data_IF_647550586094
#
_entry.id   IF_647550586094
#
_cell.length_a   1.000
_cell.length_b   1.000
_cell.length_c   1.000
_cell.angle_alpha   90.00
_cell.angle_beta   90.00
_cell.angle_gamma   90.00
#
_symmetry.space_group_name_H-M   'P 1'
#
loop_
_entity.id
_entity.type
_entity.pdbx_description
1 polymer ?
#
# COMPACT_ATOMS: atom_id res chain seq x y z
N UNK A 1 25.71 -6.34 3.72
CA UNK A 1 25.14 -8.19 3.08
C UNK A 1 23.57 -7.79 2.09
N UNK A 2 24.25 -8.07 0.33
CA UNK A 2 22.87 -7.51 -0.22
C UNK A 2 21.83 -8.79 0.04
N UNK A 3 20.90 -8.32 0.60
CA UNK A 3 19.62 -8.86 0.72
C UNK A 3 19.11 -9.24 -0.25
N UNK A 4 18.89 -9.12 -1.84
CA UNK A 4 18.30 -8.86 -2.91
C UNK A 4 18.60 -10.29 -3.87
N UNK A 5 18.53 -11.34 -3.05
CA UNK A 5 18.68 -12.68 -3.62
C UNK A 5 17.86 -13.44 -3.31
N UNK A 6 16.32 -13.69 -4.02
CA UNK A 6 15.50 -14.93 -4.08
C UNK A 6 14.24 -14.33 -2.81
N UNK A 7 13.91 -13.43 -2.77
CA UNK A 7 12.80 -13.34 -2.08
C UNK A 7 11.50 -12.38 -3.45
N UNK A 8 10.68 -13.29 -3.15
CA UNK A 8 9.63 -13.11 -4.36
C UNK A 8 9.19 -11.76 -3.82
N UNK A 9 8.76 -10.74 -5.17
CA UNK A 9 8.29 -9.42 -4.66
C UNK A 9 6.71 -9.44 -4.04
N UNK A 10 7.00 -8.81 -2.98
CA UNK A 10 5.17 -8.10 -2.21
C UNK A 10 4.45 -7.25 -3.54
N UNK A 11 3.27 -8.01 -3.34
CA UNK A 11 2.17 -7.53 -4.05
C UNK A 11 0.95 -6.91 -3.10
N UNK A 12 0.75 -5.22 -3.02
CA UNK A 12 -0.36 -5.57 -2.33
C UNK A 12 -1.53 -4.56 -3.49
N UNK A 13 -2.72 -4.78 -3.23
CA UNK A 13 -3.49 -4.41 -4.20
C UNK A 13 -4.37 -3.72 -3.64
N UNK A 14 -4.65 -2.00 -3.67
CA UNK A 14 -5.23 -1.03 -2.79
C UNK A 14 -6.19 -1.07 -2.95
N UNK A 15 -7.44 -0.46 -1.97
CA UNK A 15 -8.75 0.39 -2.57
C UNK A 15 -9.54 -0.33 -3.34
N UNK A 16 -9.98 -2.08 -2.20
CA UNK A 16 -10.82 -2.66 -2.84
C UNK A 16 -12.34 -1.71 -2.17
N UNK A 17 -13.71 -1.87 -3.10
CA UNK A 17 -14.60 -1.46 -2.78
C UNK A 17 -15.82 -2.88 -3.04
N UNK A 18 -15.37 -3.53 -3.64
CA UNK A 18 -16.64 -4.78 -3.85
C UNK A 18 -16.14 -6.09 -3.86
N UNK A 19 -17.28 -6.73 -3.74
CA UNK A 19 -17.00 -8.40 -3.54
C UNK A 19 -16.61 -9.01 -5.04
N UNK A 20 -17.13 -8.53 -5.75
CA UNK A 20 -16.58 -9.40 -7.21
C UNK A 20 -14.83 -8.92 -7.55
N UNK A 21 -14.71 -7.90 -7.25
CA UNK A 21 -12.90 -7.54 -7.18
C UNK A 21 -12.16 -8.43 -6.41
N UNK A 22 -12.65 -8.07 -4.74
CA UNK A 22 -12.43 -8.98 -3.14
C UNK A 22 -12.31 -10.86 -4.08
N UNK A 23 -12.69 -11.45 -4.41
CA UNK A 23 -12.72 -12.33 -4.80
C UNK A 23 -11.91 -12.67 -6.26
N UNK A 24 -12.06 -11.92 -7.01
CA UNK A 24 -10.99 -12.22 -8.32
C UNK A 24 -9.58 -11.63 -7.34
N UNK A 25 -9.40 -10.97 -6.82
CA UNK A 25 -8.12 -10.36 -6.57
C UNK A 25 -7.35 -11.77 -5.19
N UNK A 26 -8.07 -12.18 -4.76
CA UNK A 26 -8.01 -13.11 -3.69
C UNK A 26 -7.33 -14.42 -4.45
N UNK A 27 -8.24 -14.56 -5.67
CA UNK A 27 -7.38 -15.94 -6.28
C UNK A 27 -6.16 -15.73 -7.36
N UNK A 28 -6.05 -14.32 -7.29
CA UNK A 28 -4.46 -14.02 -7.75
C UNK A 28 -3.28 -14.65 -7.01
N UNK A 29 -2.35 -14.67 -7.29
CA UNK A 29 -0.79 -14.59 -6.41
C UNK A 29 -0.12 -13.24 -6.08
N UNK A 30 -1.31 -12.57 -4.76
CA UNK A 30 -0.97 -11.61 -4.42
C UNK A 30 -0.39 -11.61 -2.71
N UNK A 31 0.59 -10.76 -1.88
CA UNK A 31 0.44 -10.73 -0.93
C UNK A 31 -0.36 -9.88 0.44
N UNK A 32 -0.89 -8.98 -0.14
CA UNK A 32 -1.90 -8.34 0.91
C UNK A 32 -3.29 -7.45 -0.55
N UNK A 33 -3.96 -7.15 0.57
CA UNK A 33 -5.45 -6.42 0.31
C UNK A 33 -5.25 -4.80 1.11
N UNK A 34 -5.70 -4.09 0.57
CA UNK A 34 -6.27 -2.35 1.12
C UNK A 34 -7.51 -2.29 1.22
N UNK A 35 -8.20 -1.84 2.08
CA UNK A 35 -9.52 -1.25 2.32
C UNK A 35 -9.40 0.76 2.35
N UNK A 36 -9.62 1.34 1.77
CA UNK A 36 -9.50 2.55 2.16
C UNK A 36 -11.16 3.37 3.25
N UNK A 37 -10.48 3.40 4.64
CA UNK A 37 -11.71 3.95 5.25
C UNK A 37 -11.54 5.31 5.67
N UNK A 38 -11.15 6.10 4.45
CA UNK A 38 -10.82 7.55 4.49
C UNK A 38 -12.33 8.22 4.00
N UNK A 39 -13.52 8.86 4.82
CA UNK A 39 -14.31 9.04 4.49
C UNK A 39 -14.30 9.87 2.44
N UNK A 40 -13.25 10.95 2.69
CA UNK A 40 -12.83 11.67 1.08
C UNK A 40 -12.12 10.92 -0.10
N UNK A 41 -12.13 10.04 0.18
CA UNK A 41 -11.61 8.83 -1.30
C UNK A 41 -12.09 8.82 -1.93
N UNK A 42 -12.15 8.68 -3.18
CA UNK A 42 -12.79 8.00 -3.94
C UNK A 42 -13.01 6.61 -3.78
N UNK A 43 -12.37 5.70 -2.97
CA UNK A 43 -12.21 4.80 -3.00
C UNK A 43 -12.52 3.94 -1.70
N UNK A 44 -13.52 5.05 -0.88
CA UNK A 44 -14.06 4.70 0.43
C UNK A 44 -14.70 3.58 0.27
N UNK A 45 -14.97 2.83 1.73
CA UNK A 45 -15.73 1.59 1.80
C UNK A 45 -15.69 1.82 3.45
N UNK A 46 -17.01 1.64 3.96
CA UNK A 46 -17.92 1.63 4.87
C UNK A 46 -17.28 0.57 5.82
N UNK A 47 -16.52 0.52 6.93
CA UNK A 47 -16.33 -0.64 8.00
C UNK A 47 -17.15 -1.63 8.21
N UNK A 48 -18.62 -1.16 8.04
CA UNK A 48 -19.80 -2.60 7.85
C UNK A 48 -19.83 -3.30 6.20
N UNK A 49 -19.37 -3.00 5.56
CA UNK A 49 -19.46 -2.87 4.07
C UNK A 49 -18.21 -4.21 4.05
N UNK A 50 -17.02 -3.65 4.61
CA UNK A 50 -15.50 -4.80 4.89
C UNK A 50 -16.34 -6.18 5.78
N UNK A 51 -16.72 -5.83 6.67
CA UNK A 51 -16.98 -6.85 7.23
C UNK A 51 -17.86 -7.83 6.52
N UNK A 52 -18.96 -7.27 5.93
CA UNK A 52 -19.72 -8.46 4.58
C UNK A 52 -19.13 -8.77 3.97
N UNK A 53 -18.32 -8.46 3.35
CA UNK A 53 -17.02 -8.98 2.28
C UNK A 53 -16.33 -9.84 2.61
N UNK A 54 -15.91 -9.60 4.05
CA UNK A 54 -14.72 -10.51 4.07
C UNK A 54 -15.53 -11.57 5.35
N UNK A 55 -16.55 -12.13 5.19
CA UNK A 55 -17.32 -12.96 6.00
C UNK A 55 -16.65 -14.21 5.45
N UNK A 56 -16.89 -14.44 4.20
CA UNK A 56 -17.03 -15.79 3.04
C UNK A 56 -15.21 -15.74 2.47
N UNK A 57 -14.44 -14.83 2.73
CA UNK A 57 -13.10 -15.19 2.56
C UNK A 57 -11.95 -16.06 3.41
N UNK A 58 -11.89 -17.16 2.57
CA UNK A 58 -11.26 -18.27 2.86
C UNK A 58 -9.86 -18.33 2.95
N UNK A 59 -9.15 -17.49 2.66
CA UNK A 59 -7.71 -16.78 2.58
C UNK A 59 -7.15 -16.20 3.71
N UNK A 60 -5.89 -16.25 3.80
CA UNK A 60 -5.39 -15.97 5.18
C UNK A 60 -4.18 -14.75 4.51
N UNK A 61 -4.99 -13.93 3.74
CA UNK A 61 -4.44 -12.88 2.89
C UNK A 61 -4.24 -11.72 4.16
N UNK A 62 -3.17 -10.80 4.41
CA UNK A 62 -2.98 -9.52 5.17
C UNK A 62 -3.79 -9.15 4.98
N UNK A 63 -4.42 -8.09 5.49
CA UNK A 63 -5.18 -6.78 5.49
C UNK A 63 -5.02 -5.65 6.00
N UNK A 64 -4.84 -4.56 5.12
CA UNK A 64 -4.48 -3.27 5.31
C UNK A 64 -5.60 -2.18 5.67
N UNK A 65 -5.96 -1.35 6.27
CA UNK A 65 -6.99 -0.82 6.93
C UNK A 65 -6.08 0.84 6.88
N UNK A 66 -6.59 1.58 5.46
CA UNK A 66 -6.15 2.94 5.25
C UNK A 66 -6.27 3.96 5.68
N UNK A 67 -5.64 5.02 6.78
CA UNK A 67 -6.60 5.85 7.38
C UNK A 67 -5.98 7.24 7.06
N UNK A 68 -6.51 8.33 7.35
CA UNK A 68 -5.86 9.66 6.41
C UNK A 68 -6.18 10.51 8.09
N UNK A 69 -4.96 11.06 8.31
CA UNK A 69 -5.16 11.88 10.03
C UNK A 69 -6.88 11.33 11.13
N UNK A 70 -6.53 10.16 10.92
CA UNK A 70 -8.09 10.13 11.90
C UNK A 70 -8.34 10.01 12.83
N UNK A 71 -9.11 10.10 14.19
CA UNK A 71 -9.39 9.95 15.36
C UNK A 71 -9.06 9.07 15.57
N UNK A 72 -7.82 8.87 16.72
CA UNK A 72 -7.48 6.72 17.69
C UNK A 72 -8.47 6.18 18.07
N UNK A 73 -9.54 6.95 18.77
CA UNK A 73 -11.06 6.25 19.21
C UNK A 73 -11.42 5.59 17.77
N UNK A 74 -11.41 6.11 16.69
CA UNK A 74 -11.84 5.84 15.55
C UNK A 74 -11.15 4.33 14.94
N UNK A 75 -9.98 4.71 14.86
CA UNK A 75 -8.82 3.51 14.48
C UNK A 75 -8.78 2.70 15.04
N UNK A 76 -9.02 2.89 16.57
CA UNK A 76 -8.77 1.37 17.71
C UNK A 76 -10.36 0.78 17.47
N UNK A 77 -11.38 1.66 17.46
CA UNK A 77 -13.02 0.85 17.24
C UNK A 77 -12.30 -0.43 16.10
N UNK A 78 -12.01 0.49 14.68
CA UNK A 78 -11.44 -0.16 13.64
C UNK A 78 -10.87 -1.48 13.54
N UNK A 79 -9.66 -1.49 14.45
CA UNK A 79 -9.23 -2.42 14.50
C UNK A 79 -9.13 -3.67 15.87
N UNK A 80 -9.68 -3.42 16.97
CA UNK A 80 -11.08 -4.35 17.88
C UNK A 80 -11.93 -4.95 16.72
N UNK A 81 -12.40 -5.02 15.90
CA UNK A 81 -13.71 -5.33 15.21
C UNK A 81 -12.73 -6.63 13.93
N UNK A 82 -11.28 -6.05 13.86
CA UNK A 82 -10.31 -6.93 12.73
C UNK A 82 -9.23 -6.63 13.25
N UNK A 83 -8.82 -7.75 14.69
CA UNK A 83 -7.78 -7.70 14.95
C UNK A 83 -6.23 -8.24 14.49
N UNK A 84 -6.64 -8.83 13.62
CA UNK A 84 -5.35 -9.10 12.43
C UNK A 84 -4.99 -8.00 11.32
N UNK A 85 -5.99 -7.03 11.39
CA UNK A 85 -5.79 -5.81 10.09
C UNK A 85 -4.62 -4.98 10.45
N UNK A 86 -3.87 -4.36 9.33
CA UNK A 86 -2.69 -4.01 9.78
C UNK A 86 -2.99 -2.45 9.53
N UNK A 87 -2.83 -1.14 10.04
CA UNK A 87 -3.51 -0.12 10.19
C UNK A 87 -2.02 0.69 9.34
N UNK A 88 -2.60 0.91 8.19
CA UNK A 88 -1.74 1.85 7.10
C UNK A 88 -2.01 3.70 7.40
N UNK A 89 -0.96 4.20 7.85
CA UNK A 89 -1.19 5.88 8.29
C UNK A 89 -1.40 6.52 6.68
N UNK A 90 -1.70 6.82 6.06
CA UNK A 90 -1.49 8.31 4.55
C UNK A 90 -1.52 9.60 4.80
N UNK A 91 -1.98 10.03 5.90
CA UNK A 91 -2.05 11.05 6.35
C UNK A 91 -0.82 11.85 6.88
N UNK A 92 -0.57 13.00 7.89
CA UNK A 92 0.46 13.72 8.05
C UNK A 92 0.39 12.92 9.88
N UNK A 93 0.31 11.56 9.73
CA UNK A 93 -0.09 11.15 11.45
C UNK A 93 1.92 10.78 11.09
N UNK A 94 2.17 11.50 12.67
CA UNK A 94 3.62 11.51 13.68
C UNK A 94 4.12 10.23 14.43
N UNK A 95 5.18 9.69 14.23
CA UNK A 95 5.66 8.49 14.76
C UNK A 95 5.24 7.99 15.90
N UNK A 96 4.89 8.92 16.64
CA UNK A 96 4.24 8.49 18.09
C UNK A 96 2.88 8.49 17.84
N UNK A 97 2.25 9.13 17.10
CA UNK A 97 0.90 8.85 17.18
C UNK A 97 0.67 7.45 16.05
N UNK A 98 1.55 7.36 14.79
CA UNK A 98 1.47 5.61 14.54
C UNK A 98 1.61 4.64 15.66
N UNK A 99 2.49 4.77 16.32
CA UNK A 99 3.51 3.90 17.57
C UNK A 99 2.31 3.62 18.87
N UNK A 100 1.48 4.95 18.91
CA UNK A 100 0.73 4.60 20.15
C UNK A 100 -0.45 3.48 20.16
N UNK A 101 -0.51 2.91 19.05
CA UNK A 101 -1.36 1.55 18.80
C UNK A 101 -1.02 0.11 19.83
N UNK A 102 -0.03 0.43 19.55
CA UNK A 102 0.95 -0.70 19.82
C UNK A 102 0.94 -1.93 19.56
N UNK A 103 1.00 -2.16 17.98
CA UNK A 103 0.89 -3.41 16.81
C UNK A 103 1.44 -2.76 15.71
N UNK A 104 1.97 -3.41 15.09
CA UNK A 104 2.49 -3.40 13.89
C UNK A 104 1.60 -2.52 12.58
N UNK A 105 2.44 -1.62 11.97
CA UNK A 105 2.02 -0.81 11.25
C UNK A 105 2.56 0.22 10.41
N UNK A 106 2.15 0.28 9.10
CA UNK A 106 2.48 1.22 7.96
C UNK A 106 2.14 2.50 7.48
N UNK A 107 3.37 3.24 7.35
CA UNK A 107 3.51 4.66 7.17
C UNK A 107 3.13 4.62 5.64
N UNK A 108 2.30 5.28 4.83
CA UNK A 108 2.47 6.26 3.58
C UNK A 108 2.77 7.14 3.32
N UNK A 109 3.92 7.49 2.82
CA UNK A 109 4.62 8.93 2.94
C UNK A 109 4.28 9.16 1.01
N UNK A 110 4.25 10.90 1.09
CA UNK A 110 3.98 11.29 -0.48
C UNK A 110 5.45 12.05 -0.28
N UNK A 111 6.35 11.58 -1.36
CA UNK A 111 8.11 12.20 -1.76
C UNK A 111 8.07 13.10 -2.65
N UNK A 112 8.57 13.62 -2.56
CA UNK A 112 9.11 14.99 -3.01
C UNK A 112 10.58 15.71 -3.17
N UNK A 113 10.61 16.35 -3.83
CA UNK A 113 12.25 16.85 -3.51
C UNK A 113 12.66 17.91 -2.06
N UNK A 114 11.22 18.02 -1.30
CA UNK A 114 11.62 18.64 -0.41
C UNK A 114 11.19 17.54 1.04
N UNK A 115 11.40 16.08 0.74
CA UNK A 115 11.11 15.52 1.91
C UNK A 115 12.65 15.08 2.41
N UNK A 116 12.92 15.46 3.58
CA UNK A 116 13.89 14.96 4.47
C UNK A 116 14.13 13.81 5.11
N UNK A 117 14.72 12.89 4.04
CA UNK A 117 14.54 11.64 4.30
C UNK A 117 15.19 10.64 5.51
N UNK A 118 16.00 11.19 5.98
CA UNK A 118 16.64 11.29 7.24
C UNK A 118 15.69 11.12 8.62
N UNK A 119 15.00 12.15 8.34
CA UNK A 119 13.75 12.50 9.77
C UNK A 119 13.14 11.41 9.03
N UNK A 120 12.75 10.62 8.21
CA UNK A 120 11.14 9.88 7.72
C UNK A 120 11.97 8.58 8.74
N UNK A 121 13.41 8.44 8.24
CA UNK A 121 14.21 7.09 8.78
C UNK A 121 14.03 6.84 10.35
N UNK A 122 14.08 8.10 11.12
CA UNK A 122 13.94 8.42 12.68
C UNK A 122 12.65 8.59 12.43
N UNK A 123 11.76 9.45 12.44
CA UNK A 123 10.56 9.04 12.74
C UNK A 123 9.65 8.28 12.69
N UNK A 124 9.99 7.30 11.75
CA UNK A 124 8.88 6.01 11.38
C UNK A 124 9.89 4.80 11.98
N UNK A 125 10.93 4.64 12.57
CA UNK A 125 12.11 4.03 12.92
C UNK A 125 10.86 2.48 13.34
N UNK A 126 10.11 2.55 13.82
CA UNK A 126 9.04 1.41 14.36
C UNK A 126 8.39 1.12 14.12
N UNK A 127 8.03 1.47 12.26
CA UNK A 127 7.22 1.19 11.21
C UNK A 127 7.32 -0.53 10.82
N UNK A 128 6.41 -1.22 10.42
CA UNK A 128 7.00 -2.42 9.71
C UNK A 128 7.76 -2.54 8.52
N UNK A 129 6.79 -1.42 7.67
CA UNK A 129 7.50 -0.67 6.62
C UNK A 129 6.78 0.27 6.18
N UNK A 130 7.29 1.11 4.75
CA UNK A 130 7.13 2.40 4.39
C UNK A 130 6.13 1.84 3.30
N UNK A 131 5.10 2.94 2.50
CA UNK A 131 4.91 3.02 1.50
C UNK A 131 4.59 4.18 0.73
N UNK A 132 5.87 4.15 -0.32
CA UNK A 132 6.56 5.69 -0.95
C UNK A 132 5.93 5.81 -2.41
N UNK A 133 4.79 7.21 -1.93
CA UNK A 133 3.57 7.22 -2.88
C UNK A 133 4.52 8.56 -3.81
N UNK A 134 4.32 8.71 -5.02
CA UNK A 134 4.30 9.98 -5.52
C UNK A 134 3.53 11.13 -5.36
N UNK A 135 4.55 12.62 -5.41
CA UNK A 135 3.94 13.66 -4.72
C UNK A 135 3.41 14.18 -6.18
N UNK A 136 2.05 14.60 -6.11
CA UNK A 136 1.27 14.91 -7.70
C UNK A 136 0.61 16.03 -6.62
N UNK A 137 1.11 17.83 -7.25
CA UNK A 137 0.26 18.85 -6.39
C UNK A 137 -1.22 18.91 -6.89
N UNK A 138 -1.57 18.88 -8.12
CA UNK A 138 -3.28 18.67 -8.61
C UNK A 138 -4.07 17.94 -7.96
N UNK A 139 -3.57 16.43 -7.72
CA UNK A 139 -4.30 15.51 -7.47
C UNK A 139 -4.12 14.40 -6.29
N UNK A 140 -4.55 14.08 -5.42
CA UNK A 140 -4.29 12.91 -4.77
C UNK A 140 -4.52 11.42 -5.71
N UNK A 141 -3.90 11.05 -6.60
CA UNK A 141 -3.56 9.67 -6.58
C UNK A 141 -3.94 9.96 -8.36
N UNK A 142 -2.50 9.25 -9.38
CA UNK A 142 -3.61 8.75 -10.85
C UNK A 142 -3.30 9.70 -11.69
N UNK A 143 -2.17 10.12 -11.78
CA UNK A 143 -1.95 11.42 -12.96
C UNK A 143 -1.07 10.81 -13.60
N UNK A 144 -0.60 9.30 -13.76
CA UNK A 144 0.55 9.32 -14.83
C UNK A 144 2.04 9.30 -14.87
N UNK A 145 2.20 10.48 -14.07
CA UNK A 145 3.83 10.61 -13.89
C UNK A 145 4.22 9.56 -12.99
N UNK A 146 5.48 9.27 -13.61
CA UNK A 146 6.38 8.33 -13.04
C UNK A 146 7.20 9.05 -11.86
N UNK A 147 7.05 8.05 -10.90
CA UNK A 147 7.77 8.76 -9.46
C UNK A 147 8.99 9.00 -9.81
N UNK A 148 10.36 9.98 -9.33
CA UNK A 148 11.81 10.34 -9.64
C UNK A 148 12.19 9.44 -8.67
N UNK A 149 12.78 8.35 -8.43
CA UNK A 149 13.24 6.94 -7.76
C UNK A 149 14.96 8.03 -7.60
N UNK A 150 15.25 8.96 -8.15
CA UNK A 150 16.65 9.17 -7.64
C UNK A 150 16.44 9.92 -6.52
N UNK A 151 15.36 10.56 -6.18
CA UNK A 151 15.11 10.94 -4.63
C UNK A 151 15.03 10.35 -3.35
N UNK A 152 14.88 8.74 -3.92
CA UNK A 152 14.80 7.27 -2.13
C UNK A 152 15.85 7.11 -2.73
N UNK A 153 16.55 6.84 -3.80
CA UNK A 153 17.48 6.21 -4.40
C UNK A 153 18.90 6.29 -3.15
N UNK A 154 18.74 4.67 -2.51
CA UNK A 154 20.06 4.24 -1.04
C UNK A 154 19.34 5.32 0.01
N UNK A 155 18.32 5.75 0.52
CA UNK A 155 18.11 6.58 1.38
C UNK A 155 17.45 6.56 2.70
N UNK A 156 16.50 4.92 1.93
CA UNK A 156 15.58 4.68 3.12
C UNK A 156 16.05 3.49 3.79
N UNK A 157 16.04 3.12 4.70
CA UNK A 157 16.78 2.39 5.76
C UNK A 157 15.61 1.51 6.11
N UNK A 158 14.76 1.90 6.21
CA UNK A 158 13.14 0.57 6.08
C UNK A 158 13.02 -0.27 5.17
N UNK A 159 12.33 -1.71 5.01
CA UNK A 159 11.66 -1.99 3.97
C UNK A 159 11.00 -1.66 3.41
N UNK A 160 10.57 -0.82 1.99
CA UNK A 160 9.19 -0.35 1.53
C UNK A 160 9.07 -0.80 0.32
N UNK A 161 7.35 -0.61 0.01
CA UNK A 161 6.72 -0.62 -1.09
C UNK A 161 6.69 0.44 -1.86
N UNK A 162 7.14 0.11 -2.78
CA UNK A 162 6.99 1.63 -4.24
C UNK A 162 5.15 1.63 -4.57
N UNK A 163 4.45 3.00 -4.44
CA UNK A 163 3.40 3.12 -4.80
C UNK A 163 3.88 4.16 -5.71
N UNK A 164 1.82 4.60 -6.39
CA UNK A 164 2.04 5.95 -7.14
C UNK A 164 2.27 6.14 -8.80
N UNK A 165 1.69 5.60 -9.22
CA UNK A 165 2.04 4.97 -10.92
C UNK A 165 2.95 4.05 -11.26
N UNK A 166 2.91 3.16 -10.38
CA UNK A 166 3.25 1.86 -10.61
C UNK A 166 2.58 0.56 -11.44
N UNK A 167 3.48 0.20 -12.34
CA UNK A 167 2.25 -0.84 -13.97
C UNK A 167 2.92 -2.01 -13.63
N UNK A 168 2.37 -2.75 -14.82
CA UNK A 168 2.85 -3.66 -15.37
C UNK A 168 4.16 -3.65 -16.36
N UNK A 169 4.73 -2.35 -16.49
CA UNK A 169 5.49 -2.09 -17.64
C UNK A 169 6.68 -1.19 -17.00
N UNK A 170 6.55 -0.79 -15.81
CA UNK A 170 7.39 0.32 -14.65
C UNK A 170 7.77 -0.06 -13.42
N UNK A 171 7.42 -1.45 -13.19
CA UNK A 171 7.48 -1.94 -11.82
C UNK A 171 8.86 -2.40 -11.37
N UNK A 172 9.63 -3.19 -12.42
CA UNK A 172 11.45 -3.39 -12.56
C UNK A 172 11.95 -2.36 -11.78
N UNK A 173 11.53 -0.77 -12.27
CA UNK A 173 12.06 0.25 -11.48
C UNK A 173 12.34 -0.16 -9.98
N UNK A 174 11.32 -0.23 -9.73
CA UNK A 174 11.05 0.00 -7.83
C UNK A 174 11.88 -1.15 -7.74
N UNK A 175 11.92 -2.55 -7.93
CA UNK A 175 12.61 -3.56 -7.40
C UNK A 175 14.28 -3.29 -7.33
N UNK A 176 14.19 -2.84 -8.13
CA UNK A 176 15.94 -2.72 -8.52
C UNK A 176 16.09 -1.33 -7.26
N UNK A 177 15.68 -0.44 -6.53
CA UNK A 177 15.86 -0.18 -5.31
C UNK A 177 16.62 -0.69 -4.09
N UNK A 178 17.63 -0.45 -3.37
CA UNK A 178 18.04 -1.07 -2.07
C UNK A 178 16.77 -0.74 -1.03
N UNK A 179 16.59 -1.83 -0.38
CA UNK A 179 15.43 -1.84 0.26
C UNK A 179 13.72 -2.41 0.30
N UNK A 180 13.64 -2.08 -1.25
CA UNK A 180 12.47 -2.11 -1.90
C UNK A 180 11.92 -3.63 -1.75
N UNK A 181 11.05 -3.68 -1.01
CA UNK A 181 10.69 -5.94 -1.14
C UNK A 181 9.81 -5.58 -2.10
N UNK A 182 9.13 -4.63 -2.69
CA UNK A 182 7.48 -5.14 -3.71
C UNK A 182 6.89 -3.53 -3.85
N UNK A 183 5.56 -3.59 -4.45
CA UNK A 183 4.63 -2.98 -5.02
C UNK A 183 3.84 -2.61 -4.53
N UNK A 184 2.54 -1.38 -4.10
CA UNK A 184 1.81 -1.25 -3.82
C UNK A 184 0.57 -0.38 -4.82
N UNK A 185 -0.45 -1.40 -5.57
CA UNK A 185 -0.73 -0.63 -6.62
C UNK A 185 -2.37 -0.17 -6.40
N UNK A 186 -2.75 0.57 -6.91
CA UNK A 186 -4.20 1.07 -6.96
C UNK A 186 -4.86 1.14 -8.17
N UNK A 187 -4.47 2.47 -8.92
CA UNK A 187 -5.47 3.24 -9.82
C UNK A 187 -5.09 2.71 -10.89
N UNK A 188 -3.55 2.47 -11.09
CA UNK A 188 -2.70 1.78 -12.48
C UNK A 188 -3.56 0.48 -13.08
N UNK A 189 -4.51 -0.48 -12.66
CA UNK A 189 -5.14 -1.99 -12.15
C UNK A 189 -6.46 -1.24 -12.13
N UNK A 190 -7.37 0.17 -12.38
CA UNK A 190 -8.83 0.28 -12.37
C UNK A 190 -8.94 0.58 -14.01
N UNK A 191 -10.23 0.46 -13.99
CA UNK A 191 -10.95 0.61 -14.72
C UNK A 191 -11.76 1.96 -14.72
N UNK A 192 -12.29 2.58 -13.42
CA UNK A 192 -12.80 3.80 -12.96
C UNK A 192 -12.15 3.66 -11.08
N UNK A 193 -12.05 4.66 -10.45
CA UNK A 193 -12.00 4.42 -9.13
C UNK A 193 -12.59 3.54 -8.30
N UNK A 194 -11.94 2.89 -7.55
CA UNK A 194 -12.36 1.56 -7.02
C UNK A 194 -13.22 0.38 -7.44
N UNK A 195 -13.01 -0.20 -9.13
CA UNK A 195 -13.03 -0.81 -9.62
C UNK A 195 -11.94 -1.21 -10.24
N UNK A 196 -11.50 -2.89 -10.39
CA UNK A 196 -10.53 -3.19 -10.63
C UNK A 196 -10.70 -3.58 -11.99
N UNK A 197 -9.44 -3.20 -13.03
CA UNK A 197 -9.07 -4.39 -14.33
C UNK A 197 -8.87 -5.67 -14.26
N UNK A 198 -9.56 -6.63 -13.98
CA UNK A 198 -9.05 -8.19 -13.97
C UNK A 198 -8.22 -8.17 -14.59
N UNK A 199 -8.22 -7.89 -16.02
CA UNK A 199 -7.32 -8.54 -17.09
C UNK A 199 -5.96 -7.71 -16.75
N UNK A 200 -5.80 -6.05 -16.12
CA UNK A 200 -4.78 -5.65 -15.68
C UNK A 200 -3.83 -6.18 -14.75
N UNK A 201 -5.02 -6.23 -13.57
CA UNK A 201 -4.43 -7.14 -12.14
C UNK A 201 -3.80 -8.33 -12.69
N UNK A 202 -4.44 -9.47 -13.04
CA UNK A 202 -3.55 -10.61 -14.02
C UNK A 202 -2.41 -10.38 -14.46
N UNK A 203 -2.46 -9.18 -15.50
CA UNK A 203 -1.26 -9.29 -16.21
C UNK A 203 0.20 -8.54 -15.44
N UNK A 204 -0.52 -7.44 -14.16
CA UNK A 204 0.28 -7.19 -13.48
C UNK A 204 1.46 -8.59 -12.09
N UNK A 205 0.49 -9.29 -11.75
CA UNK A 205 0.95 -9.87 -11.48
C UNK A 205 1.72 -11.02 -11.58
N UNK A 206 1.08 -11.53 -13.22
CA UNK A 206 1.97 -12.44 -13.83
C UNK A 206 3.98 -12.17 -13.92
N UNK A 207 3.53 -10.98 -14.69
CA UNK A 207 4.85 -9.90 -14.84
C UNK A 207 5.70 -10.17 -13.55
N UNK A 208 5.28 -9.22 -12.46
CA UNK A 208 6.28 -9.44 -11.21
C UNK A 208 6.54 -10.72 -10.61
N UNK A 209 5.66 -11.80 -10.55
CA UNK A 209 5.94 -13.30 -10.24
C UNK A 209 6.94 -13.75 -11.33
N UNK A 210 7.31 -13.33 -12.38
CA UNK A 210 7.96 -13.60 -13.72
C UNK A 210 9.37 -12.97 -13.59
N UNK A 211 9.70 -12.19 -13.11
CA UNK A 211 10.83 -11.12 -13.00
C UNK A 211 12.03 -12.02 -11.99
N UNK A 212 11.80 -12.25 -11.33
CA UNK A 212 12.84 -13.36 -11.00
C UNK A 212 12.82 -14.71 -10.66
N UNK A 213 12.31 -15.22 -12.44
CA UNK A 213 12.65 -16.29 -12.54
C UNK A 213 13.65 -17.12 -13.65
#
# INVERSE_FOLDING_TARGET
>A
MNYNFYMKPFIKICGITNQKDLDFICSEDIDAIGFNLYLNSKRYVQLSDVKKMLVDMNQNIPIFFIFVNEDPDIVNQCLSQFPDAIPQFHGEESGDYCSSFKRDYVKALRINSETELKKVNQDYKDAKMLILDSYDDDHYGGTGKTFDLSLIKNKIDLPFLLAGGVDKDNFHQALNLKNCIGIDVCSSVEEKPGYKNHAQVKSLVEKVRSYYV
#
